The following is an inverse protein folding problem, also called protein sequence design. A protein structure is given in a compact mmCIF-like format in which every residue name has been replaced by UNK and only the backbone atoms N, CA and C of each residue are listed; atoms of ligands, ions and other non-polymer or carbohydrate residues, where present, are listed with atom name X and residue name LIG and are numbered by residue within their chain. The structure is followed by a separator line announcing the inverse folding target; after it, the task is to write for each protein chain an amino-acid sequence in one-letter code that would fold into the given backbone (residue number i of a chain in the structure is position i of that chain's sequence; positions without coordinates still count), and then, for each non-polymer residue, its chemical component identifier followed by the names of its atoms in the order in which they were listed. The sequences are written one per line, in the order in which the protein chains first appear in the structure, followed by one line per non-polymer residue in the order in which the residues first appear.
data_IF_414080355747
#
_entry.id   IF_414080355747
#
_cell.length_a   1.000
_cell.length_b   1.000
_cell.length_c   1.000
_cell.angle_alpha   90.00
_cell.angle_beta   90.00
_cell.angle_gamma   90.00
#
_symmetry.space_group_name_H-M   'P 1'
#
loop_
_entity.id
_entity.type
_entity.pdbx_description
1 polymer ?
#
# COMPACT_ATOMS: atom_id res chain seq x y z
N UNK A 1 2.52 21.04 -0.20
CA UNK A 1 1.39 20.25 -0.41
C UNK A 1 1.47 19.01 0.43
N UNK A 2 -0.01 18.79 0.77
CA UNK A 2 -0.24 17.89 1.81
C UNK A 2 0.13 16.46 1.06
N UNK A 3 0.18 15.36 2.16
CA UNK A 3 0.69 14.07 1.25
C UNK A 3 -0.42 13.29 0.67
N UNK A 4 -1.74 13.50 1.03
CA UNK A 4 -2.52 12.67 0.10
C UNK A 4 -2.59 13.48 -0.91
N UNK A 5 -2.91 15.14 -1.13
CA UNK A 5 -2.81 15.81 -2.69
C UNK A 5 -1.35 15.34 -3.49
N UNK A 6 -0.20 15.19 -2.60
CA UNK A 6 0.74 14.41 -3.13
C UNK A 6 0.07 13.29 -4.28
N UNK A 7 -0.50 12.32 -3.33
CA UNK A 7 -0.70 10.54 -4.17
C UNK A 7 -1.75 10.95 -5.02
N UNK A 8 -2.50 12.01 -4.86
CA UNK A 8 -3.91 12.19 -5.46
C UNK A 8 -3.20 12.71 -6.72
N UNK A 9 -2.78 13.38 -7.50
CA UNK A 9 -2.13 14.31 -8.24
C UNK A 9 -0.70 13.58 -9.01
N UNK A 10 -0.06 12.80 -8.51
CA UNK A 10 1.00 12.20 -8.87
C UNK A 10 0.68 10.81 -9.45
N UNK A 11 0.99 10.49 -10.57
CA UNK A 11 0.90 9.33 -11.58
C UNK A 11 2.23 8.35 -11.15
N UNK A 12 2.53 6.81 -11.08
CA UNK A 12 3.50 6.26 -10.70
C UNK A 12 3.51 4.98 -10.03
N UNK A 13 4.56 4.47 -10.24
CA UNK A 13 4.65 2.87 -10.02
C UNK A 13 4.60 3.11 -8.07
N UNK A 14 3.94 2.26 -7.53
CA UNK A 14 4.03 1.55 -5.71
C UNK A 14 4.33 0.38 -5.94
N UNK A 15 5.15 -0.01 -4.64
CA UNK A 15 6.39 -0.89 -4.17
C UNK A 15 5.72 -1.13 -2.63
N UNK A 16 5.01 -2.57 -2.61
CA UNK A 16 4.99 -2.50 -1.22
C UNK A 16 6.30 -3.81 -1.08
N UNK A 17 6.38 -3.83 0.64
CA UNK A 17 7.86 -4.78 1.31
C UNK A 17 6.73 -5.04 2.86
N UNK A 18 6.45 -6.13 3.08
CA UNK A 18 6.40 -6.70 4.67
C UNK A 18 7.50 -7.93 4.96
N UNK A 19 7.30 -8.32 6.27
CA UNK A 19 7.92 -9.72 6.39
C UNK A 19 7.26 -10.11 7.45
N UNK A 20 7.07 -11.61 7.41
CA UNK A 20 6.72 -12.36 8.53
C UNK A 20 7.42 -12.44 9.99
N UNK A 21 7.27 -13.54 11.08
CA UNK A 21 7.87 -13.28 12.19
C UNK A 21 9.38 -13.55 12.54
N UNK A 22 9.54 -14.52 10.94
CA UNK A 22 11.28 -14.98 10.47
C UNK A 22 11.98 -13.33 10.70
N UNK A 23 11.33 -12.91 10.13
CA UNK A 23 12.10 -11.99 8.95
C UNK A 23 12.30 -12.32 7.46
N UNK A 24 11.46 -13.02 7.18
CA UNK A 24 11.38 -13.26 5.88
C UNK A 24 10.06 -12.40 4.56
N UNK A 25 11.08 -11.35 4.27
CA UNK A 25 10.75 -10.37 3.27
C UNK A 25 9.88 -10.97 1.94
N UNK A 26 8.81 -10.47 1.90
CA UNK A 26 8.02 -10.55 0.36
C UNK A 26 7.76 -8.93 0.15
N UNK A 27 8.11 -8.72 -1.63
CA UNK A 27 7.49 -7.13 -2.23
C UNK A 27 6.69 -7.38 -3.04
N UNK A 28 5.32 -7.16 -3.35
CA UNK A 28 4.76 -6.70 -4.54
C UNK A 28 4.70 -5.53 -5.12
N UNK A 29 3.89 -5.17 -6.47
CA UNK A 29 3.50 -3.66 -6.87
C UNK A 29 2.17 -3.78 -6.22
N UNK A 30 1.76 -2.40 -5.59
CA UNK A 30 0.63 -2.15 -5.07
C UNK A 30 0.14 -0.41 -5.82
N UNK A 31 -0.92 -0.48 -6.05
CA UNK A 31 -1.86 0.68 -6.37
C UNK A 31 -0.95 1.47 -4.81
N UNK A 32 -1.31 3.12 -5.70
CA UNK A 32 -1.34 4.35 -4.83
C UNK A 32 -2.71 4.05 -3.51
N UNK A 33 -2.17 4.24 -2.28
CA UNK A 33 -2.78 4.28 -1.03
C UNK A 33 -3.82 5.40 -1.27
N UNK A 34 -5.03 4.56 -0.21
CA UNK A 34 -6.39 5.44 -0.36
C UNK A 34 -5.80 6.18 1.22
N UNK A 35 -6.23 7.70 0.92
CA UNK A 35 -5.69 8.50 2.20
C UNK A 35 -7.15 8.75 2.88
N UNK A 36 -6.95 7.98 4.28
CA UNK A 36 -8.19 8.24 5.62
C UNK A 36 -8.00 9.64 5.59
N UNK A 37 -6.52 9.78 6.45
CA UNK A 37 -6.34 11.53 6.69
C UNK A 37 -4.62 11.58 6.57
N UNK A 38 -4.33 12.44 6.81
CA UNK A 38 -2.81 12.80 6.53
C UNK A 38 -1.83 11.80 8.14
N UNK A 39 -2.13 11.13 8.70
CA UNK A 39 -1.73 9.86 9.34
C UNK A 39 -1.99 8.53 8.96
N UNK A 40 -2.98 8.33 8.22
CA UNK A 40 -3.47 6.81 8.00
C UNK A 40 -3.92 6.75 6.48
N UNK A 41 -3.36 5.66 6.26
CA UNK A 41 -3.48 5.05 4.48
C UNK A 41 -4.22 4.25 4.86
N UNK A 42 -4.91 3.59 3.28
CA UNK A 42 -5.53 2.52 3.43
C UNK A 42 -4.91 1.79 2.03
N UNK A 43 -4.91 0.37 2.39
CA UNK A 43 -4.81 -0.41 0.83
C UNK A 43 -5.73 -1.87 0.78
N UNK A 44 -6.19 -1.64 -0.42
CA UNK A 44 -7.02 -3.58 -0.84
C UNK A 44 -5.67 -3.82 -0.70
N UNK A 45 -5.65 -5.12 -0.16
CA UNK A 45 -4.93 -6.05 -0.02
C UNK A 45 -6.05 -7.54 -0.64
N UNK A 46 -5.12 -8.46 -1.60
CA UNK A 46 -5.86 -9.86 -1.46
C UNK A 46 -5.01 -10.83 -0.39
N UNK A 47 -5.59 -12.12 -0.01
CA UNK A 47 -5.60 -13.37 0.67
C UNK A 47 -3.99 -13.80 0.24
N UNK A 48 -2.77 -12.79 -0.01
CA UNK A 48 -1.35 -13.29 -0.09
C UNK A 48 -0.93 -13.19 0.64
N UNK A 49 0.96 -13.36 0.36
CA UNK A 49 1.80 -13.21 0.83
C UNK A 49 2.03 -11.79 1.57
N UNK A 50 1.90 -10.79 1.27
CA UNK A 50 2.03 -9.16 1.92
C UNK A 50 0.95 -9.37 2.81
N UNK A 51 -0.28 -9.52 2.98
CA UNK A 51 -0.99 -9.73 3.52
C UNK A 51 -0.77 -10.51 4.73
N UNK A 52 -0.60 -11.93 4.70
CA UNK A 52 -0.24 -13.34 5.56
C UNK A 52 1.00 -12.77 6.64
N UNK A 53 2.08 -11.91 6.33
CA UNK A 53 3.12 -11.20 6.73
C UNK A 53 2.17 -10.21 7.90
N UNK A 54 1.43 -9.39 7.89
CA UNK A 54 0.81 -8.44 8.62
C UNK A 54 0.20 -9.17 9.34
N UNK A 55 0.04 -9.95 9.48
CA UNK A 55 -1.14 -10.79 10.76
C UNK A 55 0.01 -11.71 11.29
N UNK A 56 1.35 -11.77 11.17
CA UNK A 56 2.34 -12.00 12.32
C UNK A 56 3.15 -10.78 12.46
N UNK A 57 3.27 -9.95 11.85
CA UNK A 57 4.58 -8.78 11.82
C UNK A 57 3.40 -7.42 11.50
N UNK A 58 2.83 -6.47 12.28
CA UNK A 58 2.54 -5.18 11.64
C UNK A 58 3.06 -4.26 10.55
N UNK A 59 4.67 -4.45 10.48
CA UNK A 59 4.98 -3.48 10.05
C UNK A 59 5.39 -3.74 8.58
N UNK A 60 5.21 -2.29 7.40
CA UNK A 60 5.31 -2.74 6.11
C UNK A 60 6.18 -1.10 5.52
N UNK A 61 6.77 -1.06 4.70
CA UNK A 61 7.47 -0.37 3.95
C UNK A 61 7.15 -0.35 2.26
N UNK A 62 6.35 1.20 2.19
CA UNK A 62 5.76 1.53 0.46
C UNK A 62 7.09 2.57 0.17
N UNK A 63 6.94 1.60 -1.25
CA UNK A 63 8.34 2.70 -1.73
C UNK A 63 7.06 3.51 -3.17
N UNK A 64 7.27 4.56 -3.15
CA UNK A 64 6.27 5.26 -4.76
C UNK A 64 6.96 6.00 -5.16
N UNK A 65 7.27 5.93 -6.77
CA UNK A 65 8.24 6.10 -7.69
C UNK A 65 7.26 6.68 -8.63
N UNK A 66 7.42 8.65 -9.17
CA UNK A 66 6.61 8.94 -9.83
C UNK A 66 6.86 8.86 -11.17
N UNK A 67 5.48 8.89 -12.37
CA UNK A 67 6.21 8.53 -13.54
C UNK A 67 7.14 9.43 -14.18
N UNK A 68 7.92 8.85 -15.14
CA UNK A 68 9.02 10.13 -15.65
C UNK A 68 10.70 9.39 -15.72
N UNK A 69 11.02 10.12 -16.04
CA UNK A 69 12.80 9.94 -16.05
C UNK A 69 13.69 10.19 -14.87
N UNK A 70 12.93 11.08 -13.76
CA UNK A 70 13.89 10.80 -12.24
C UNK A 70 13.61 10.36 -11.74
N UNK A 71 14.71 9.74 -10.82
CA UNK A 71 14.30 8.90 -9.64
C UNK A 71 13.35 10.26 -8.33
N UNK A 72 12.09 10.48 -8.64
CA UNK A 72 10.76 11.56 -7.22
C UNK A 72 10.33 10.78 -7.34
N UNK A 73 9.96 10.65 -5.54
CA UNK A 73 9.53 10.21 -5.70
C UNK A 73 9.42 9.91 -3.79
N UNK A 74 8.14 9.31 -3.16
CA UNK A 74 8.38 9.11 -1.60
C UNK A 74 8.51 7.53 -1.31
N UNK A 75 8.88 7.54 0.54
CA UNK A 75 8.83 6.54 0.95
C UNK A 75 7.77 6.37 2.08
N UNK A 76 7.30 5.56 2.51
CA UNK A 76 6.24 5.44 3.81
C UNK A 76 6.63 4.60 4.30
N UNK A 77 6.99 4.58 6.02
CA UNK A 77 7.12 3.41 6.83
C UNK A 77 5.61 3.18 7.36
N UNK A 78 5.10 2.72 7.73
CA UNK A 78 3.98 1.77 7.77
C UNK A 78 3.80 0.89 8.89
N UNK A 79 2.75 0.96 9.99
CA UNK A 79 2.36 0.04 10.91
C UNK A 79 0.74 0.07 10.92
N UNK A 80 0.35 -1.62 10.83
CA UNK A 80 -0.92 -1.83 10.38
C UNK A 80 -1.76 -1.43 11.53
N UNK A 81 -2.81 -1.26 11.70
CA UNK A 81 -3.45 -0.68 12.96
C UNK A 81 -5.33 -1.25 12.97
N UNK A 82 -5.42 -1.65 11.74
CA UNK A 82 -7.10 -2.88 11.78
C UNK A 82 -7.02 -3.05 10.33
N UNK A 83 -7.90 -3.67 9.87
CA UNK A 83 -8.63 -4.30 8.69
C UNK A 83 -10.02 -4.68 9.03
N UNK A 84 -10.64 -4.18 7.11
CA UNK A 84 -12.09 -4.84 7.07
C UNK A 84 -11.88 -5.73 6.14
N UNK A 85 -12.57 -6.84 6.30
CA UNK A 85 -12.72 -7.94 5.20
C UNK A 85 -14.11 -8.05 4.87
N UNK A 86 -14.27 -7.60 3.69
CA UNK A 86 -15.09 -7.78 2.38
C UNK A 86 -16.14 -6.69 2.27
N UNK A 87 -15.69 -5.59 3.03
CA UNK A 87 -16.48 -5.03 3.52
C UNK A 87 -16.60 -3.69 2.21
N UNK A 88 -18.76 -3.25 2.08
CA UNK A 88 -18.99 -2.53 0.55
C UNK A 88 -18.32 -1.39 -0.12
N UNK A 89 -17.68 -1.03 1.41
CA UNK A 89 -16.31 0.08 0.86
C UNK A 89 -15.45 -0.35 -0.02
N UNK A 90 -15.17 -1.24 -0.07
CA UNK A 90 -13.63 -2.29 -0.92
C UNK A 90 -14.21 -2.08 -2.07
N UNK A 91 -15.77 -2.44 -2.60
CA UNK A 91 -15.94 -2.33 -4.20
C UNK A 91 -16.25 -0.94 -4.40
N UNK A 92 -16.55 0.41 -3.50
CA UNK A 92 -17.00 1.90 -3.93
C UNK A 92 -15.38 1.96 -4.24
N UNK A 93 -14.25 2.05 -3.44
CA UNK A 93 -13.13 2.59 -3.62
C UNK A 93 -12.27 1.76 -4.62
N UNK A 94 -12.36 0.48 -5.24
CA UNK A 94 -11.30 0.08 -5.73
C UNK A 94 -11.08 0.49 -7.38
N UNK A 95 -10.18 0.89 -7.62
CA UNK A 95 -10.02 1.46 -9.19
C UNK A 95 -9.86 -0.17 -10.28
N UNK A 96 -11.21 0.07 -10.75
CA UNK A 96 -11.28 -1.16 -11.94
C UNK A 96 -9.87 -1.38 -12.72
N UNK A 97 -9.42 0.00 -13.30
CA UNK A 97 -8.50 -0.04 -14.66
C UNK A 97 -7.44 -0.29 -14.48
N UNK A 98 -6.89 -0.94 -13.13
CA UNK A 98 -5.06 -0.73 -12.92
C UNK A 98 -4.74 -2.18 -12.56
N UNK A 99 -5.18 -2.92 -12.79
CA UNK A 99 -4.79 -4.48 -12.85
C UNK A 99 -5.74 -5.10 -13.74
N UNK A 100 -4.55 -5.90 -14.91
CA UNK A 100 -4.77 -6.84 -15.16
C UNK A 100 -5.18 -8.35 -14.37
N UNK A 101 -6.53 -8.23 -13.78
CA UNK A 101 -7.12 -9.10 -12.72
C UNK A 101 -7.23 -10.39 -13.02
N UNK A 102 -6.37 -11.49 -12.65
CA UNK A 102 -5.87 -12.85 -12.55
C UNK A 102 -7.52 -13.17 -12.08
N UNK A 103 -8.06 -14.26 -12.26
CA UNK A 103 -9.57 -15.03 -12.22
C UNK A 103 -9.36 -14.88 -10.35
N UNK A 104 -8.39 -15.72 -10.24
CA UNK A 104 -8.07 -15.43 -8.47
C UNK A 104 -8.34 -14.58 -7.90
N UNK A 105 -7.91 -13.31 -8.38
CA UNK A 105 -7.86 -12.29 -7.51
C UNK A 105 -9.36 -11.39 -7.49
N UNK A 106 -9.79 -11.72 -8.63
CA UNK A 106 -11.19 -11.29 -8.56
C UNK A 106 -12.37 -12.36 -8.02
N UNK A 107 -11.60 -13.57 -8.01
CA UNK A 107 -12.99 -14.26 -6.95
C UNK A 107 -12.73 -14.20 -5.31
N UNK A 108 -11.07 -13.61 -4.70
CA UNK A 108 -10.40 -14.15 -3.70
C UNK A 108 -10.89 -13.50 -2.83
N UNK A 109 -11.32 -13.74 -1.65
CA UNK A 109 -11.19 -12.65 -0.64
C UNK A 109 -10.18 -11.27 -0.51
N UNK A 110 -10.77 -10.17 0.03
CA UNK A 110 -10.32 -9.03 -0.45
C UNK A 110 -10.03 -8.37 1.33
N UNK A 111 -9.52 -7.15 1.93
CA UNK A 111 -9.11 -6.83 3.08
C UNK A 111 -8.54 -5.06 2.19
N UNK A 112 -9.76 -4.10 3.29
CA UNK A 112 -8.93 -3.04 3.36
C UNK A 112 -8.47 -2.89 4.60
N UNK A 113 -6.92 -2.78 4.15
CA UNK A 113 -6.00 -2.98 5.27
C UNK A 113 -5.01 -1.49 5.58
N UNK A 114 -5.67 -0.64 7.08
CA UNK A 114 -5.40 0.28 7.55
C UNK A 114 -3.99 0.67 7.82
N UNK A 115 -3.07 1.47 7.87
CA UNK A 115 -2.22 1.73 8.48
C UNK A 115 -1.91 3.42 9.28
N UNK A 116 -1.12 3.16 9.86
CA UNK A 116 -0.65 4.73 10.61
C UNK A 116 0.45 4.86 9.55
N UNK A 117 1.18 5.85 9.35
CA UNK A 117 1.93 6.10 8.71
C UNK A 117 2.95 6.74 9.82
N UNK A 118 4.37 5.71 9.78
CA UNK A 118 5.64 6.14 11.35
C UNK A 118 6.09 7.44 10.44
N UNK A 119 6.67 7.37 9.00
CA UNK A 119 7.89 8.21 8.73
C UNK A 119 7.42 8.10 7.08
N UNK A 120 7.78 9.46 6.65
CA UNK A 120 8.13 9.51 5.35
C UNK A 120 9.33 10.32 5.27
N UNK A 121 9.59 9.42 3.73
CA UNK A 121 11.19 9.76 3.34
C UNK A 121 11.03 9.96 1.74
N UNK A 122 11.99 11.13 1.26
CA UNK A 122 11.95 10.96 -0.49
C UNK A 122 12.67 9.76 -0.55
N UNK A 123 12.28 9.78 -2.33
CA UNK A 123 12.88 8.55 -3.05
C UNK A 123 13.63 7.48 -2.63
N UNK A 124 14.95 8.68 -3.58
CA UNK A 124 16.03 8.78 -2.99
C UNK A 124 17.11 9.94 -1.77
N UNK A 125 18.10 9.07 -0.80
CA UNK A 125 18.32 9.64 0.24
C UNK A 125 17.79 9.84 1.50
N UNK A 126 18.19 10.95 2.72
CA UNK A 126 18.00 10.85 3.86
C UNK A 126 18.32 9.67 4.49
N UNK A 127 18.56 9.94 6.34
CA UNK A 127 18.73 9.01 6.92
C UNK A 127 17.41 8.88 7.81
#
# INVERSE_FOLDING_TARGET
MKLSEYFEKKKGRGVIASADADGKIAIAVYARPHFVDEKTVAFIMADRLIHKNLESNPHAAYLFMESGDRYVGKRLYLTKVKEEKDSELIDQIRRRESCPVDEGYKKGTRFLVYFKIDKVLPLIGAK
#
